data_IF_821525480232
#
_entry.id   IF_821525480232
#
_cell.length_a   1.000
_cell.length_b   1.000
_cell.length_c   1.000
_cell.angle_alpha   90.00
_cell.angle_beta   90.00
_cell.angle_gamma   90.00
#
_symmetry.space_group_name_H-M   'P 1'
#
loop_
_entity.id
_entity.type
_entity.pdbx_description
1 polymer ?
#
# COMPACT_ATOMS: atom_id res chain seq x y z
N UNK A 1 15.52 11.29 13.33
CA UNK A 1 14.78 9.41 13.36
C UNK A 1 15.68 8.14 13.28
N UNK A 2 15.84 6.97 14.10
CA UNK A 2 16.52 6.11 14.43
C UNK A 2 15.76 5.06 13.19
N UNK A 3 16.00 4.30 12.56
CA UNK A 3 14.68 3.50 11.74
C UNK A 3 15.28 2.20 11.82
N UNK A 4 16.54 2.09 12.81
CA UNK A 4 16.86 0.89 12.99
C UNK A 4 15.88 -0.31 14.29
N UNK A 5 14.86 0.92 14.93
CA UNK A 5 14.06 1.09 15.73
C UNK A 5 12.23 -0.05 14.97
N UNK A 6 12.98 0.16 13.51
CA UNK A 6 11.70 -0.98 12.53
C UNK A 6 12.99 -2.01 12.19
N UNK A 7 11.74 -3.33 12.06
CA UNK A 7 13.13 -4.35 11.31
C UNK A 7 13.22 -4.01 9.90
N UNK A 8 14.11 -4.37 9.23
CA UNK A 8 14.13 -4.09 8.15
C UNK A 8 14.26 -2.42 7.47
N UNK A 9 14.15 -1.31 8.32
CA UNK A 9 13.42 -0.17 8.23
C UNK A 9 12.00 0.24 8.16
N UNK A 10 11.15 -0.92 8.05
CA UNK A 10 10.17 -0.81 7.77
C UNK A 10 9.70 -1.39 6.19
N UNK A 11 10.53 -2.09 5.46
CA UNK A 11 10.69 -1.88 4.05
C UNK A 11 10.69 -3.43 3.79
N UNK A 12 9.91 -4.80 4.74
CA UNK A 12 10.10 -6.05 4.46
C UNK A 12 9.42 -6.59 3.15
N UNK A 13 7.88 -5.38 2.73
CA UNK A 13 6.93 -5.72 1.59
C UNK A 13 7.96 -5.47 0.58
N UNK A 14 9.15 -5.63 0.55
CA UNK A 14 10.15 -5.38 -0.91
C UNK A 14 10.72 -6.30 -0.77
N UNK A 15 10.98 -7.60 0.40
CA UNK A 15 12.10 -8.45 0.17
C UNK A 15 11.74 -9.52 -0.93
N UNK A 16 10.55 -9.74 -1.60
CA UNK A 16 10.20 -10.08 -2.28
C UNK A 16 9.89 -12.15 -1.74
N UNK A 17 9.89 -12.33 -0.60
CA UNK A 17 9.76 -13.41 0.18
C UNK A 17 8.20 -14.03 0.18
N UNK A 18 7.24 -12.83 -0.32
CA UNK A 18 6.12 -14.06 -0.24
C UNK A 18 5.44 -14.71 -1.62
N UNK A 19 4.24 -14.87 -1.70
CA UNK A 19 3.78 -15.62 -2.90
C UNK A 19 3.72 -14.97 -4.09
N UNK A 20 4.27 -15.41 -5.11
CA UNK A 20 3.57 -14.83 -6.42
C UNK A 20 4.69 -13.54 -6.33
N UNK A 21 6.02 -13.23 -5.62
CA UNK A 21 6.72 -11.96 -5.22
C UNK A 21 7.59 -11.83 -7.08
N UNK A 22 7.29 -12.63 -7.85
CA UNK A 22 8.12 -12.32 -9.13
C UNK A 22 6.98 -11.59 -10.01
N UNK A 23 6.13 -11.59 -9.80
CA UNK A 23 4.44 -10.46 -10.30
C UNK A 23 4.13 -9.39 -9.52
N UNK A 24 3.85 -10.58 -8.25
CA UNK A 24 3.48 -9.05 -7.38
C UNK A 24 3.93 -8.64 -6.47
N UNK A 25 4.64 -7.32 -6.18
CA UNK A 25 5.25 -6.93 -4.93
C UNK A 25 5.09 -7.05 -3.52
N UNK A 26 3.72 -6.87 -3.47
CA UNK A 26 3.25 -6.44 -2.04
C UNK A 26 1.70 -6.07 -1.93
N UNK A 27 1.01 -6.65 -0.93
CA UNK A 27 -0.25 -6.58 -0.50
C UNK A 27 -0.28 -5.49 0.58
N UNK A 28 -1.38 -5.21 0.60
CA UNK A 28 -1.83 -4.00 1.85
C UNK A 28 -2.93 -3.51 2.36
N UNK A 29 -3.11 -3.89 3.49
CA UNK A 29 -4.52 -3.30 4.07
C UNK A 29 -4.68 -2.13 4.80
N UNK A 30 -5.54 -1.72 4.78
CA UNK A 30 -5.90 -0.68 5.40
C UNK A 30 -7.64 -0.28 6.03
N UNK A 31 -7.25 -0.03 7.34
CA UNK A 31 -8.66 0.27 7.87
C UNK A 31 -8.93 1.70 8.43
N UNK A 32 -10.25 2.32 8.11
CA UNK A 32 -10.65 3.68 8.81
C UNK A 32 -11.03 3.58 9.57
N UNK A 33 -10.98 4.28 11.29
CA UNK A 33 -11.95 4.45 11.98
C UNK A 33 -12.17 6.17 12.01
N UNK A 34 -12.90 6.07 12.93
CA UNK A 34 -13.27 7.68 13.60
C UNK A 34 -13.52 7.14 15.01
N UNK A 35 -12.98 8.12 15.99
CA UNK A 35 -13.39 7.83 17.59
C UNK A 35 -14.58 8.31 18.01
N UNK A 36 -15.16 7.33 18.89
CA UNK A 36 -16.67 7.91 19.01
C UNK A 36 -16.66 9.49 20.15
N UNK A 37 -17.63 10.06 20.03
CA UNK A 37 -17.75 11.39 20.45
C UNK A 37 -16.59 12.63 20.11
N UNK A 38 -16.14 12.40 19.48
CA UNK A 38 -14.76 13.54 19.10
C UNK A 38 -15.27 13.40 17.85
N UNK A 39 -15.49 15.18 17.11
CA UNK A 39 -15.49 15.83 15.72
C UNK A 39 -14.27 15.41 15.26
N UNK A 40 -14.57 14.90 14.09
CA UNK A 40 -13.96 14.05 12.81
C UNK A 40 -13.02 15.19 12.36
N UNK A 41 -11.93 14.67 12.21
CA UNK A 41 -10.50 15.34 12.05
C UNK A 41 -10.38 16.71 10.51
N UNK A 42 -11.47 16.81 10.49
CA UNK A 42 -11.88 18.53 9.27
C UNK A 42 -12.38 19.08 10.37
N UNK A 43 -13.28 19.45 11.65
CA UNK A 43 -13.89 19.52 12.59
C UNK A 43 -13.10 19.43 13.83
N UNK A 44 -12.19 19.04 13.88
CA UNK A 44 -11.67 18.56 15.03
C UNK A 44 -9.90 19.77 15.44
N UNK A 45 -10.63 20.08 16.40
CA UNK A 45 -9.55 21.77 17.31
C UNK A 45 -8.42 20.72 18.01
N UNK A 46 -6.89 21.22 18.16
CA UNK A 46 -5.92 21.05 18.20
C UNK A 46 -6.22 20.17 19.71
N UNK A 47 -7.07 20.25 20.22
CA UNK A 47 -7.70 19.76 22.12
C UNK A 47 -7.84 18.51 21.41
N UNK A 48 -8.58 18.33 20.26
CA UNK A 48 -9.34 16.64 20.24
C UNK A 48 -8.60 16.51 19.72
N UNK A 49 -7.32 16.53 18.84
CA UNK A 49 -6.45 16.11 18.32
C UNK A 49 -5.65 15.47 19.28
N UNK A 50 -5.03 16.02 19.86
CA UNK A 50 -4.32 15.52 21.07
C UNK A 50 -4.88 14.45 21.87
N UNK A 51 -6.19 14.70 22.08
CA UNK A 51 -7.08 13.44 23.07
C UNK A 51 -7.13 12.22 22.62
N UNK A 52 -7.24 12.53 20.85
CA UNK A 52 -7.67 10.68 19.81
C UNK A 52 -5.86 10.43 20.32
N UNK A 53 -4.73 11.43 19.90
CA UNK A 53 -3.51 10.25 20.21
C UNK A 53 -3.23 9.88 21.62
N UNK A 54 -3.43 10.87 22.55
CA UNK A 54 -3.44 10.30 23.65
C UNK A 54 -3.79 9.06 24.10
N UNK A 55 -5.42 8.82 23.83
CA UNK A 55 -6.46 7.88 24.02
C UNK A 55 -5.92 6.49 23.06
N UNK A 56 -5.30 6.64 21.63
CA UNK A 56 -4.75 5.73 20.82
C UNK A 56 -3.55 5.03 21.34
N UNK A 57 -2.48 6.34 22.12
CA UNK A 57 -1.20 5.75 22.43
C UNK A 57 -1.48 4.81 23.77
N UNK A 58 -2.45 5.10 24.35
CA UNK A 58 -2.74 4.27 25.73
C UNK A 58 -3.47 2.49 25.40
N UNK A 59 -4.27 2.86 24.18
CA UNK A 59 -4.84 1.49 23.94
C UNK A 59 -3.91 0.65 23.14
N UNK A 60 -2.68 1.14 22.37
CA UNK A 60 -1.91 1.09 21.77
C UNK A 60 -1.05 0.23 22.41
N UNK A 61 -0.75 0.73 23.84
CA UNK A 61 0.73 0.49 24.95
C UNK A 61 -0.13 -0.79 25.42
N UNK A 62 -1.59 -1.08 25.66
CA UNK A 62 -2.40 -2.35 26.47
C UNK A 62 -3.01 -3.59 25.26
N UNK A 63 -2.28 -3.53 23.62
CA UNK A 63 -2.23 -4.09 22.52
C UNK A 63 -1.25 -5.23 22.53
N UNK A 64 -1.52 -6.26 21.99
CA UNK A 64 -0.52 -7.27 22.07
C UNK A 64 0.38 -7.35 20.73
N UNK A 65 -0.38 -6.37 19.66
CA UNK A 65 0.62 -6.43 18.62
C UNK A 65 1.12 -4.76 18.48
N UNK A 66 0.59 -3.84 19.48
CA UNK A 66 1.47 -2.33 19.47
C UNK A 66 1.98 -2.23 20.82
N UNK A 67 2.32 -3.25 21.92
CA UNK A 67 2.39 -2.48 23.10
C UNK A 67 3.97 -1.99 23.25
N UNK A 68 5.18 -2.49 21.97
CA UNK A 68 6.07 -1.96 22.03
C UNK A 68 6.14 -0.85 20.87
N UNK A 69 4.97 -0.50 19.95
CA UNK A 69 5.35 0.25 18.85
C UNK A 69 5.72 1.24 18.92
N UNK A 70 7.21 1.63 18.13
CA UNK A 70 8.05 2.78 17.70
C UNK A 70 6.52 3.72 17.35
N UNK A 71 6.64 4.86 18.07
CA UNK A 71 6.17 6.07 17.99
C UNK A 71 7.06 7.15 17.13
N UNK A 72 6.50 7.60 16.03
CA UNK A 72 7.05 8.51 15.15
C UNK A 72 5.66 9.57 15.62
N UNK A 73 6.11 11.25 16.09
CA UNK A 73 5.25 12.22 16.38
C UNK A 73 5.66 13.30 14.57
N UNK A 74 4.44 13.36 13.84
CA UNK A 74 5.04 13.76 12.51
C UNK A 74 5.42 15.27 12.42
N UNK A 75 4.55 15.52 13.69
CA UNK A 75 3.93 17.11 14.04
C UNK A 75 5.55 17.94 14.49
N UNK A 76 6.55 17.05 14.84
CA UNK A 76 7.30 17.43 15.65
C UNK A 76 9.11 16.72 14.85
N UNK A 77 8.64 16.26 14.16
CA UNK A 77 9.45 15.58 12.75
C UNK A 77 9.93 16.81 11.26
N UNK A 78 11.06 16.57 11.05
CA UNK A 78 11.76 17.31 10.02
C UNK A 78 11.28 17.08 8.60
N UNK A 79 10.82 17.95 7.89
CA UNK A 79 10.49 17.30 6.52
C UNK A 79 11.15 16.23 5.75
N UNK A 80 12.51 16.33 5.60
CA UNK A 80 13.13 15.04 5.35
C UNK A 80 12.93 14.10 5.85
N UNK A 81 12.74 13.64 7.24
CA UNK A 81 12.10 12.56 7.84
C UNK A 81 11.26 11.93 7.38
N UNK A 82 10.31 12.92 7.50
CA UNK A 82 8.93 12.57 7.02
C UNK A 82 8.96 12.12 5.71
N UNK A 83 9.51 13.07 4.67
CA UNK A 83 9.22 12.37 3.28
C UNK A 83 9.80 10.50 3.13
N UNK A 84 11.07 10.28 3.99
CA UNK A 84 11.54 9.55 4.55
C UNK A 84 10.52 8.07 4.74
N UNK A 85 9.35 8.16 5.87
CA UNK A 85 8.59 7.55 6.13
C UNK A 85 7.38 7.78 4.76
N UNK A 86 7.54 8.50 4.19
CA UNK A 86 6.05 8.32 3.47
C UNK A 86 6.87 7.56 1.52
N UNK A 87 8.18 7.85 1.61
CA UNK A 87 8.82 6.81 0.58
C UNK A 87 8.54 5.35 0.79
N UNK A 88 8.94 5.04 2.21
CA UNK A 88 8.73 3.61 2.98
C UNK A 88 7.31 3.21 3.11
N UNK A 89 6.08 4.33 2.44
CA UNK A 89 4.80 3.46 2.37
C UNK A 89 4.16 3.61 3.83
N UNK A 90 4.70 3.77 4.55
CA UNK A 90 4.47 3.65 6.16
C UNK A 90 3.18 4.73 6.45
N UNK A 91 3.52 5.95 5.86
CA UNK A 91 2.65 7.44 5.98
C UNK A 91 1.88 7.84 5.04
N UNK A 92 1.11 8.33 4.79
CA UNK A 92 -0.02 9.06 3.61
C UNK A 92 0.88 10.56 3.78
N UNK A 93 0.68 10.70 2.46
CA UNK A 93 1.36 12.12 2.36
C UNK A 93 0.57 13.37 2.57
N UNK A 94 -0.73 13.30 3.07
CA UNK A 94 -1.68 13.74 3.94
C UNK A 94 -0.82 14.03 5.28
N UNK A 95 -0.95 13.02 6.07
CA UNK A 95 -0.34 12.51 7.23
C UNK A 95 0.53 13.83 7.45
N UNK A 96 2.15 13.22 6.61
CA UNK A 96 3.34 13.22 6.38
C UNK A 96 3.14 15.09 5.97
N UNK A 97 2.14 15.55 5.81
CA UNK A 97 1.54 17.34 5.61
C UNK A 97 3.33 17.58 4.26
N UNK A 98 3.14 16.74 3.29
CA UNK A 98 4.08 16.79 2.14
C UNK A 98 3.70 17.56 1.16
N UNK A 99 2.13 17.67 0.91
CA UNK A 99 1.66 18.92 0.46
C UNK A 99 2.02 20.21 0.48
N UNK A 100 2.13 20.76 -0.89
CA UNK A 100 2.52 22.55 -1.05
C UNK A 100 1.98 23.33 0.20
N UNK A 101 3.02 23.56 1.05
CA UNK A 101 2.20 24.80 1.89
C UNK A 101 1.39 24.20 3.25
N UNK A 102 1.79 22.87 3.08
CA UNK A 102 0.62 22.00 4.01
C UNK A 102 1.73 21.65 4.97
N UNK A 103 1.54 21.57 6.44
CA UNK A 103 2.01 20.75 7.86
C UNK A 103 1.44 19.36 8.21
N UNK A 104 2.26 19.00 8.92
CA UNK A 104 1.09 18.46 9.80
C UNK A 104 0.47 18.71 10.68
N UNK A 105 -0.76 17.97 10.90
CA UNK A 105 -1.53 18.20 11.85
C UNK A 105 -0.69 18.22 13.39
N UNK A 106 -1.52 19.33 14.56
CA UNK A 106 -0.76 18.78 15.46
C UNK A 106 -1.49 17.02 16.08
N UNK A 107 -0.84 16.58 16.63
CA UNK A 107 -1.07 15.16 17.28
C UNK A 107 -0.57 14.32 16.56
N UNK A 108 -0.56 14.67 14.97
CA UNK A 108 -0.27 13.42 14.05
C UNK A 108 0.91 12.55 14.46
N UNK A 109 0.96 11.35 14.17
CA UNK A 109 1.44 9.94 14.55
C UNK A 109 1.40 9.06 13.59
N UNK A 110 2.69 8.13 13.59
CA UNK A 110 2.76 6.99 13.06
C UNK A 110 2.97 6.31 14.13
N UNK A 111 1.98 4.99 15.07
CA UNK A 111 2.19 3.71 15.86
C UNK A 111 2.95 2.81 14.92
N UNK A 112 4.00 2.12 15.06
CA UNK A 112 4.08 0.91 14.08
C UNK A 112 4.75 -0.18 14.87
N UNK A 113 4.99 -1.65 14.61
CA UNK A 113 5.69 -2.47 15.29
C UNK A 113 5.12 -3.94 14.38
N UNK A 114 6.43 -3.81 13.79
CA UNK A 114 6.37 -5.24 12.95
C UNK A 114 6.00 -4.51 11.28
N UNK A 115 5.28 -5.49 10.94
CA UNK A 115 4.32 -4.68 9.63
C UNK A 115 3.04 -4.35 9.89
N UNK A 116 2.79 -3.85 10.98
CA UNK A 116 1.51 -3.34 11.14
C UNK A 116 1.62 -2.17 11.89
N UNK A 117 0.89 -0.33 11.23
CA UNK A 117 0.67 0.18 12.15
C UNK A 117 -0.70 0.91 11.78
N UNK A 118 -0.36 1.86 12.86
CA UNK A 118 -1.70 2.96 13.07
C UNK A 118 -1.31 4.27 12.51
N UNK A 119 -2.06 5.28 11.64
CA UNK A 119 -1.69 6.48 11.55
C UNK A 119 -2.35 7.20 12.33
N UNK A 120 -2.12 8.12 13.27
CA UNK A 120 -3.12 8.76 14.41
C UNK A 120 -3.21 9.99 13.47
N UNK A 121 -4.59 11.05 13.26
CA UNK A 121 -5.01 12.10 13.03
C UNK A 121 -4.88 12.54 11.66
N UNK A 122 -5.00 11.37 11.00
CA UNK A 122 -5.03 11.85 9.25
C UNK A 122 -6.24 12.27 8.71
N UNK A 123 -6.98 11.79 7.44
CA UNK A 123 -8.39 12.03 7.15
C UNK A 123 -9.14 11.84 8.27
N UNK A 124 -9.05 10.22 8.50
CA UNK A 124 -9.63 9.61 9.43
C UNK A 124 -9.01 9.65 10.94
N UNK A 125 -9.48 9.57 12.47
CA UNK A 125 -8.47 9.46 13.55
C UNK A 125 -7.54 8.87 13.60
N UNK A 126 -8.04 7.72 12.87
CA UNK A 126 -7.24 6.19 12.98
C UNK A 126 -7.47 5.93 11.24
N UNK A 127 -6.03 5.65 10.90
CA UNK A 127 -5.90 4.79 9.59
C UNK A 127 -4.62 3.08 9.59
N UNK A 128 -5.57 2.42 10.44
CA UNK A 128 -4.64 1.27 10.31
C UNK A 128 -4.28 0.96 9.35
N UNK A 129 -3.08 0.05 9.16
CA UNK A 129 -2.14 -0.54 7.97
C UNK A 129 -1.48 -1.37 8.29
N UNK A 130 -1.44 -2.55 7.67
CA UNK A 130 -0.23 -3.37 7.49
C UNK A 130 0.38 -3.42 5.96
N UNK A 131 1.98 -4.16 5.28
CA UNK A 131 2.24 -4.34 4.31
C UNK A 131 3.15 -5.30 4.35
N UNK A 132 2.74 -6.80 3.06
CA UNK A 132 3.57 -7.94 3.09
C UNK A 132 3.59 -7.97 1.54
N UNK A 133 5.05 -8.75 1.59
CA UNK A 133 5.65 -8.83 0.14
C UNK A 133 4.61 -9.96 -0.19
N UNK A 134 4.72 -10.02 -1.78
CA UNK A 134 3.76 -11.01 -2.57
C UNK A 134 2.41 -10.80 -2.54
N UNK A 135 1.60 -12.02 -3.09
CA UNK A 135 0.08 -12.24 -2.65
C UNK A 135 -0.32 -12.80 -1.57
N UNK A 136 -0.75 -11.70 -0.70
CA UNK A 136 -1.11 -12.37 1.34
C UNK A 136 -2.29 -11.66 1.57
N UNK A 137 -3.27 -11.84 1.26
CA UNK A 137 -4.36 -10.90 1.56
C UNK A 137 -5.07 -11.49 2.97
N UNK A 138 -5.11 -12.74 2.95
CA UNK A 138 -5.95 -13.14 4.24
C UNK A 138 -5.00 -13.34 5.48
N UNK A 139 -3.52 -13.19 5.14
CA UNK A 139 -3.23 -13.23 6.22
C UNK A 139 -2.38 -11.32 6.93
N UNK A 140 -2.19 -10.36 5.91
CA UNK A 140 -2.10 -9.49 5.97
C UNK A 140 -3.43 -8.60 6.70
N UNK A 141 -4.86 -8.91 6.07
CA UNK A 141 -6.09 -8.53 6.62
C UNK A 141 -6.11 -9.17 8.17
N UNK A 142 -5.73 -10.29 8.73
CA UNK A 142 -5.85 -11.34 9.86
C UNK A 142 -5.48 -10.35 10.90
N UNK A 143 -3.71 -9.76 10.45
CA UNK A 143 -3.37 -9.02 11.71
C UNK A 143 -3.30 -7.71 11.32
N UNK A 144 -3.97 -6.66 10.53
CA UNK A 144 -4.89 -5.66 10.94
C UNK A 144 -5.85 -6.00 11.46
N UNK A 145 -6.94 -6.65 11.71
CA UNK A 145 -7.80 -6.87 11.97
C UNK A 145 -7.77 -6.90 13.59
N UNK A 146 -6.57 -7.70 13.66
CA UNK A 146 -6.40 -8.27 15.19
C UNK A 146 -5.94 -6.57 15.92
N UNK A 147 -5.23 -5.90 15.47
CA UNK A 147 -4.70 -4.73 15.96
C UNK A 147 -6.17 -3.64 16.19
N UNK A 148 -6.75 -3.96 15.26
CA UNK A 148 -8.34 -2.89 14.93
C UNK A 148 -9.32 -3.84 15.74
N UNK A 149 -9.02 -4.98 16.58
CA UNK A 149 -10.27 -5.54 17.73
C UNK A 149 -9.74 -4.72 19.11
N UNK A 150 -8.34 -5.21 19.23
CA UNK A 150 -7.59 -4.85 20.35
C UNK A 150 -7.43 -3.45 20.52
N UNK A 151 -7.77 -1.91 19.39
CA UNK A 151 -7.59 -0.83 19.57
C UNK A 151 -8.83 -0.55 19.70
N UNK A 152 -10.09 -0.85 19.25
CA UNK A 152 -11.25 -1.05 19.31
C UNK A 152 -12.15 -1.34 20.89
N UNK A 153 -11.49 -2.22 21.64
CA UNK A 153 -12.05 -2.15 23.17
C UNK A 153 -11.49 -1.21 24.14
N UNK A 154 -10.68 -0.32 23.68
CA UNK A 154 -10.47 0.83 24.53
C UNK A 154 -10.78 1.74 23.93
N UNK A 155 -10.98 2.14 22.74
CA UNK A 155 -10.91 3.39 21.95
C UNK A 155 -12.93 2.92 20.83
N UNK A 156 -13.84 3.50 21.78
CA UNK A 156 -15.40 3.03 20.90
C UNK A 156 -15.02 3.72 19.79
N UNK A 157 -15.28 3.04 18.41
CA UNK A 157 -14.88 3.80 17.29
C UNK A 157 -16.38 3.82 16.89
N UNK A 158 -16.72 5.09 16.01
CA UNK A 158 -17.94 5.52 15.22
C UNK A 158 -18.67 5.01 14.32
N UNK A 159 -19.41 4.17 14.72
CA UNK A 159 -20.19 3.02 14.13
C UNK A 159 -22.12 3.45 13.95
N UNK A 160 -22.42 3.07 13.25
CA UNK A 160 -23.73 3.45 12.90
C UNK A 160 -24.55 2.07 12.71
N UNK A 161 -25.61 1.00 12.89
CA UNK A 161 -25.66 -0.09 12.01
C UNK A 161 -26.39 0.58 11.06
N UNK A 162 -26.49 1.07 10.42
CA UNK A 162 -26.88 1.17 8.76
C UNK A 162 -25.65 1.74 7.69
N UNK A 163 -24.61 2.09 8.75
CA UNK A 163 -23.53 2.87 7.66
C UNK A 163 -22.52 2.18 8.08
N UNK A 164 -22.01 1.40 8.80
CA UNK A 164 -20.95 1.04 9.30
C UNK A 164 -20.13 1.82 10.00
N UNK A 165 -18.93 1.95 9.99
CA UNK A 165 -17.79 2.64 10.18
C UNK A 165 -18.30 3.80 9.55
N UNK A 166 -17.87 5.18 10.54
CA UNK A 166 -18.11 6.27 9.98
C UNK A 166 -16.94 7.09 9.46
N UNK A 167 -16.59 7.72 8.54
CA UNK A 167 -15.63 8.05 7.99
C UNK A 167 -15.76 9.46 7.67
N UNK A 168 -14.95 10.29 7.19
CA UNK A 168 -14.27 11.80 6.87
C UNK A 168 -14.61 11.57 5.09
N UNK A 169 -14.33 10.09 4.55
CA UNK A 169 -14.23 10.12 3.29
C UNK A 169 -15.23 8.96 2.58
N UNK A 170 -16.08 9.60 2.02
CA UNK A 170 -17.50 8.53 1.22
C UNK A 170 -17.05 7.63 0.75
N UNK A 171 -15.25 7.05 0.31
CA UNK A 171 -15.20 6.28 -0.61
C UNK A 171 -14.48 5.07 0.75
N UNK A 172 -14.65 5.39 1.97
CA UNK A 172 -14.50 4.44 3.10
C UNK A 172 -15.40 4.37 3.82
N UNK A 173 -16.60 4.44 3.37
CA UNK A 173 -17.69 4.17 4.66
C UNK A 173 -18.37 2.58 4.72
N UNK A 174 -18.93 2.15 5.10
CA UNK A 174 -19.40 0.66 5.72
C UNK A 174 -18.12 0.37 6.57
N UNK A 175 -17.49 -0.77 6.04
CA UNK A 175 -16.51 -1.58 6.65
C UNK A 175 -14.69 -0.68 7.05
N UNK A 176 -14.58 0.45 6.29
CA UNK A 176 -13.40 1.12 5.95
C UNK A 176 -12.23 0.86 5.62
N UNK A 177 -12.47 -0.46 4.90
CA UNK A 177 -11.66 -1.51 4.16
C UNK A 177 -11.27 -0.95 2.77
N UNK A 178 -9.78 -0.81 2.73
CA UNK A 178 -8.96 -0.56 1.59
C UNK A 178 -8.17 -1.81 1.69
N UNK A 179 -8.01 -2.64 0.83
CA UNK A 179 -7.30 -3.73 0.38
C UNK A 179 -6.70 -3.47 -1.09
N UNK A 180 -5.34 -3.75 -0.99
CA UNK A 180 -4.67 -3.32 -2.37
C UNK A 180 -3.54 -4.26 -3.17
N UNK A 181 -3.46 -4.33 -4.40
CA UNK A 181 -2.17 -5.19 -4.35
C UNK A 181 -1.17 -4.61 -5.67
N UNK A 182 0.15 -4.37 -5.50
CA UNK A 182 0.71 -3.90 -6.23
C UNK A 182 1.32 -5.00 -7.12
N UNK A 183 0.98 -4.62 -8.46
CA UNK A 183 1.43 -6.40 -9.46
C UNK A 183 2.05 -5.18 -10.28
N UNK A 184 3.05 -6.18 -11.10
CA UNK A 184 3.88 -5.93 -12.17
C UNK A 184 3.87 -6.61 -13.38
N UNK A 185 2.85 -6.00 -14.61
CA UNK A 185 2.10 -6.57 -15.28
C UNK A 185 3.00 -5.96 -16.73
N UNK A 186 4.57 -6.18 -17.36
CA UNK A 186 5.10 -6.38 -18.23
C UNK A 186 4.36 -7.37 -19.26
N UNK A 187 4.41 -8.11 -19.21
CA UNK A 187 4.01 -9.30 -20.17
C UNK A 187 2.68 -8.27 -20.53
N UNK A 188 1.69 -8.14 -20.63
CA UNK A 188 0.24 -7.82 -20.60
C UNK A 188 0.78 -6.67 -21.61
N UNK A 189 1.47 -5.58 -20.79
CA UNK A 189 1.54 -4.39 -21.55
C UNK A 189 2.79 -4.69 -23.07
N UNK A 190 3.58 -5.67 -22.79
CA UNK A 190 4.37 -6.15 -24.25
C UNK A 190 3.25 -6.35 -25.44
N UNK A 191 2.56 -7.48 -24.91
CA UNK A 191 1.72 -8.14 -25.35
C UNK A 191 0.32 -7.22 -26.03
N UNK A 192 0.25 -6.00 -25.66
CA UNK A 192 -0.79 -5.27 -25.65
C UNK A 192 -1.97 -5.22 -25.35
N UNK A 193 -2.28 -6.55 -24.33
CA UNK A 193 -3.79 -6.84 -23.78
C UNK A 193 -4.22 -6.25 -22.97
N UNK A 194 -2.98 -5.51 -21.97
CA UNK A 194 -3.33 -4.49 -20.49
C UNK A 194 -4.63 -3.66 -20.85
N UNK A 195 -4.75 -2.95 -21.64
CA UNK A 195 -6.23 -2.47 -21.86
C UNK A 195 -7.21 -3.44 -21.48
N UNK A 196 -7.22 -4.43 -22.39
CA UNK A 196 -8.55 -5.11 -22.04
C UNK A 196 -8.68 -5.65 -20.90
N UNK A 197 -7.99 -6.29 -20.00
CA UNK A 197 -7.51 -6.90 -18.42
C UNK A 197 -7.90 -5.05 -17.55
N UNK A 198 -7.49 -4.46 -17.64
CA UNK A 198 -8.06 -3.27 -17.11
C UNK A 198 -9.50 -2.54 -16.96
N UNK A 199 -10.04 -2.88 -18.57
CA UNK A 199 -11.20 -2.56 -18.47
C UNK A 199 -12.35 -3.39 -17.56
N UNK A 200 -11.94 -4.94 -17.85
CA UNK A 200 -12.41 -6.25 -17.36
C UNK A 200 -12.56 -5.73 -15.49
N UNK A 201 -11.20 -5.36 -15.11
CA UNK A 201 -11.30 -4.84 -13.81
C UNK A 201 -12.42 -3.57 -12.79
N UNK A 202 -12.58 -3.25 -13.96
CA UNK A 202 -13.34 -2.02 -13.39
C UNK A 202 -15.16 -2.09 -13.70
N UNK A 203 -15.03 -2.81 -14.62
CA UNK A 203 -16.97 -3.92 -14.31
C UNK A 203 -17.10 -4.82 -13.40
N UNK A 204 -15.96 -5.25 -12.87
CA UNK A 204 -16.30 -6.56 -11.71
C UNK A 204 -16.10 -5.21 -10.50
N UNK A 205 -15.89 -4.40 -10.38
CA UNK A 205 -16.06 -3.25 -9.16
C UNK A 205 -14.87 -3.39 -8.34
N UNK A 206 -13.92 -3.21 -8.88
CA UNK A 206 -12.25 -2.63 -9.10
C UNK A 206 -12.01 -1.40 -9.18
N UNK A 207 -10.82 -0.73 -8.66
CA UNK A 207 -9.94 0.18 -9.29
C UNK A 207 -8.63 -0.28 -9.22
N UNK A 208 -8.21 0.38 -10.27
CA UNK A 208 -6.43 0.56 -10.43
C UNK A 208 -6.29 1.83 -10.70
N UNK A 209 -4.71 1.58 -10.24
CA UNK A 209 -4.04 3.14 -10.63
C UNK A 209 -2.54 2.74 -10.71
N UNK A 210 -1.53 3.73 -10.66
CA UNK A 210 0.03 3.77 -10.72
C UNK A 210 0.53 3.66 -9.41
N UNK A 211 1.86 3.31 -9.33
CA UNK A 211 2.76 3.59 -8.20
C UNK A 211 2.18 4.28 -6.95
N UNK A 212 2.19 5.78 -7.83
CA UNK A 212 2.44 7.50 -7.34
C UNK A 212 0.88 7.50 -6.79
N UNK A 213 -0.05 6.97 -6.99
CA UNK A 213 -1.68 7.44 -6.54
C UNK A 213 -2.46 7.66 -7.46
N UNK A 214 -3.44 8.22 -6.80
CA UNK A 214 -4.60 9.06 -7.92
C UNK A 214 -4.46 9.39 -8.86
N UNK A 215 -4.87 9.60 -10.01
CA UNK A 215 -4.01 10.06 -11.08
C UNK A 215 -2.66 9.88 -11.50
N UNK A 216 -2.00 9.24 -11.08
CA UNK A 216 -0.65 9.20 -11.77
C UNK A 216 -0.40 8.44 -12.83
N UNK A 217 0.77 8.45 -13.76
CA UNK A 217 0.67 7.80 -15.02
C UNK A 217 1.09 6.17 -14.28
N UNK A 218 1.34 5.52 -15.26
CA UNK A 218 1.73 4.17 -15.08
C UNK A 218 3.22 3.79 -15.55
N UNK A 219 4.24 4.58 -14.69
CA UNK A 219 5.56 3.85 -14.56
C UNK A 219 6.03 2.82 -14.25
N UNK A 220 6.92 2.10 -15.08
CA UNK A 220 7.36 1.04 -15.08
C UNK A 220 6.23 -0.30 -14.64
N UNK A 221 5.53 -0.10 -15.38
CA UNK A 221 4.37 -1.28 -15.45
C UNK A 221 3.78 -1.60 -14.41
N UNK A 222 3.75 -0.98 -13.55
CA UNK A 222 3.36 -1.14 -11.93
C UNK A 222 1.98 -0.79 -11.56
N UNK A 223 1.15 -1.76 -11.19
CA UNK A 223 -0.37 -1.16 -11.09
C UNK A 223 -0.85 -1.96 -9.58
N UNK A 224 -2.02 -0.97 -9.02
CA UNK A 224 -2.13 -0.89 -7.19
C UNK A 224 -3.78 -1.39 -7.94
N UNK A 225 -3.73 -2.89 -7.69
CA UNK A 225 -5.33 -2.85 -7.74
C UNK A 225 -5.90 -3.01 -6.59
N UNK A 226 -6.90 -2.38 -6.33
CA UNK A 226 -7.76 -2.31 -4.87
C UNK A 226 -9.43 -2.23 -5.23
N UNK A 227 -10.22 -3.03 -3.71
CA UNK A 227 -11.56 -3.01 -4.02
C UNK A 227 -11.99 -1.47 -4.02
N UNK A 228 -12.53 -1.13 -4.63
CA UNK A 228 -13.55 0.18 -4.83
C UNK A 228 -15.03 0.31 -4.00
N UNK A 229 -15.51 -0.65 -3.65
CA UNK A 229 -17.07 -0.48 -2.71
C UNK A 229 -16.31 -1.22 -1.23
N UNK A 230 -16.90 -0.48 -0.38
CA UNK A 230 -16.60 -0.86 1.22
C UNK A 230 -17.80 -0.82 1.83
N UNK A 231 -18.76 -0.46 1.16
CA UNK A 231 -20.37 -0.26 1.76
C UNK A 231 -20.80 -1.51 1.29
N UNK A 232 -21.80 -2.78 2.18
CA UNK A 232 -23.21 -3.55 1.53
C UNK A 232 -22.46 -5.10 1.21
N UNK A 233 -21.04 -5.09 1.64
CA UNK A 233 -20.06 -6.12 1.31
C UNK A 233 -19.35 -6.04 2.70
N UNK A 234 -19.68 -7.27 3.59
CA UNK A 234 -18.26 -7.62 4.60
C UNK A 234 -16.81 -7.77 4.52
N UNK A 235 -15.79 -7.22 5.14
CA UNK A 235 -14.90 -7.13 5.07
C UNK A 235 -13.20 -8.76 3.80
N UNK A 236 -14.43 -9.78 4.52
CA UNK A 236 -14.22 -11.04 4.03
C UNK A 236 -14.50 -10.95 2.76
N UNK A 237 -15.61 -10.82 2.43
CA UNK A 237 -16.00 -10.97 0.94
C UNK A 237 -15.35 -9.73 0.20
N UNK A 238 -14.89 -8.99 0.54
CA UNK A 238 -13.78 -7.95 -0.36
C UNK A 238 -13.03 -8.55 -0.28
N UNK A 239 -12.15 -9.29 0.39
CA UNK A 239 -10.84 -9.51 0.17
C UNK A 239 -10.37 -10.84 -0.33
N UNK A 240 -11.52 -11.49 -0.49
CA UNK A 240 -11.78 -12.94 -1.38
C UNK A 240 -11.99 -12.49 -2.70
N UNK A 241 -12.86 -11.61 -3.29
CA UNK A 241 -12.93 -10.96 -4.25
C UNK A 241 -12.11 -10.08 -5.13
N UNK A 242 -10.98 -9.50 -3.90
CA UNK A 242 -9.89 -8.98 -4.56
C UNK A 242 -9.15 -10.23 -5.12
N UNK A 243 -8.79 -11.18 -3.86
CA UNK A 243 -7.78 -12.17 -4.13
C UNK A 243 -8.05 -13.29 -5.46
N UNK A 244 -9.19 -13.54 -5.76
CA UNK A 244 -9.79 -14.01 -6.59
C UNK A 244 -9.14 -13.17 -7.93
N UNK A 245 -9.57 -12.22 -8.25
CA UNK A 245 -9.41 -11.30 -9.20
C UNK A 245 -7.65 -11.06 -9.50
N UNK A 246 -6.98 -11.22 -8.62
CA UNK A 246 -5.89 -10.82 -8.52
C UNK A 246 -4.76 -12.15 -9.20
N UNK A 247 -5.67 -13.60 -8.17
CA UNK A 247 -4.94 -14.74 -9.00
C UNK A 247 -5.20 -14.94 -10.32
N UNK A 248 -6.33 -14.34 -10.98
CA UNK A 248 -6.68 -14.32 -12.59
C UNK A 248 -5.87 -13.42 -13.34
N UNK A 249 -5.27 -12.06 -12.69
CA UNK A 249 -4.80 -11.50 -13.20
C UNK A 249 -3.17 -11.61 -13.48
N UNK A 250 -2.61 -12.28 -12.49
CA UNK A 250 -1.46 -13.17 -12.20
C UNK A 250 -1.71 -14.29 -13.48
N UNK A 251 -2.46 -15.19 -13.79
CA UNK A 251 -2.26 -15.99 -14.55
C UNK A 251 -2.36 -15.52 -16.19
N UNK A 252 -3.11 -14.27 -16.36
CA UNK A 252 -2.83 -13.31 -17.26
C UNK A 252 -1.37 -12.94 -17.53
N UNK A 253 -0.91 -12.21 -17.13
CA UNK A 253 1.00 -12.50 -17.16
C UNK A 253 1.47 -13.10 -17.61
N UNK A 254 1.08 -14.48 -16.56
CA UNK A 254 2.23 -15.25 -16.65
C UNK A 254 1.90 -16.03 -18.09
N UNK A 255 0.44 -16.07 -18.70
CA UNK A 255 0.72 -16.71 -19.78
C UNK A 255 1.09 -15.35 -21.19
N UNK A 256 0.94 -14.18 -20.72
CA UNK A 256 1.62 -12.87 -21.51
C UNK A 256 2.88 -13.33 -21.77
N UNK A 257 3.87 -13.58 -20.82
CA UNK A 257 5.30 -13.90 -20.43
C UNK A 257 5.60 -15.18 -21.46
N UNK A 258 4.87 -16.27 -21.31
CA UNK A 258 4.77 -17.54 -22.18
C UNK A 258 5.11 -17.13 -23.89
N UNK A 259 3.63 -16.43 -24.13
CA UNK A 259 3.32 -15.44 -25.34
C UNK A 259 4.93 -15.15 -26.18
N UNK A 260 5.38 -13.99 -24.79
CA UNK A 260 6.79 -13.21 -25.42
C UNK A 260 8.00 -14.21 -25.65
N UNK A 261 8.22 -15.21 -24.56
CA UNK A 261 9.27 -15.74 -25.19
C UNK A 261 9.18 -17.49 -26.28
N UNK A 262 8.03 -17.49 -26.70
CA UNK A 262 7.75 -18.33 -27.72
C UNK A 262 7.63 -17.78 -29.43
N UNK A 263 7.28 -16.36 -28.86
CA UNK A 263 7.29 -15.45 -30.68
C UNK A 263 8.16 -14.73 -30.41
N UNK A 264 8.95 -13.74 -29.39
CA UNK A 264 10.12 -13.09 -29.32
C UNK A 264 11.23 -13.21 -28.86
N UNK A 265 11.52 -14.47 -28.38
CA UNK A 265 12.54 -14.88 -27.46
C UNK A 265 14.03 -13.69 -27.22
N UNK A 266 14.58 -13.57 -28.10
CA UNK A 266 16.00 -12.78 -28.26
C UNK A 266 15.13 -11.30 -28.28
N UNK A 267 14.28 -10.79 -28.68
CA UNK A 267 13.86 -9.58 -28.60
C UNK A 267 13.81 -9.17 -27.00
N UNK A 268 12.63 -10.02 -26.24
CA UNK A 268 12.61 -10.07 -24.97
C UNK A 268 14.01 -9.76 -24.26
N UNK A 269 14.85 -11.17 -24.83
CA UNK A 269 16.48 -10.90 -24.02
C UNK A 269 17.52 -9.83 -24.26
N UNK A 270 17.38 -9.45 -25.39
CA UNK A 270 18.32 -8.10 -25.93
C UNK A 270 18.02 -6.55 -25.23
N UNK A 271 16.23 -6.60 -25.13
CA UNK A 271 15.61 -5.75 -24.19
C UNK A 271 16.04 -4.98 -22.87
N UNK A 272 16.01 -6.48 -21.81
CA UNK A 272 16.20 -6.86 -21.06
C UNK A 272 17.94 -6.58 -20.56
N UNK A 273 18.67 -7.04 -21.38
CA UNK A 273 20.15 -6.96 -20.85
C UNK A 273 20.20 -5.69 -21.69
N UNK A 274 19.74 -4.83 -22.31
CA UNK A 274 20.10 -3.38 -22.78
C UNK A 274 19.84 -2.63 -22.10
N UNK A 275 18.17 -2.62 -20.74
CA UNK A 275 17.98 -2.39 -19.88
C UNK A 275 19.02 -2.07 -18.37
N UNK A 276 19.06 -3.38 -18.26
CA UNK A 276 20.57 -4.06 -17.28
C UNK A 276 21.76 -2.97 -17.44
N UNK A 277 22.29 -3.12 -19.07
CA UNK A 277 23.39 -2.64 -19.18
C UNK A 277 23.55 -1.20 -19.20
N UNK A 278 22.22 -0.40 -19.53
CA UNK A 278 21.99 0.70 -19.21
C UNK A 278 22.18 2.02 -17.67
N UNK A 279 20.89 0.89 -17.03
CA UNK A 279 21.23 1.07 -15.31
C UNK A 279 22.60 0.95 -14.94
N UNK A 280 23.57 -0.26 -14.85
CA UNK A 280 24.74 -0.31 -14.73
C UNK A 280 25.80 1.07 -15.54
N UNK A 281 25.70 1.70 -16.79
CA UNK A 281 26.52 2.48 -16.99
C UNK A 281 26.33 3.52 -17.71
N UNK A 282 25.13 3.84 -17.20
CA UNK A 282 24.55 5.42 -17.47
C UNK A 282 24.91 6.42 -16.20
N UNK A 283 25.20 7.58 -16.82
CA UNK A 283 25.71 8.91 -15.50
C UNK A 283 24.77 9.38 -15.53
N UNK A 284 23.76 9.48 -16.24
CA UNK A 284 22.86 10.23 -16.27
C UNK A 284 21.18 9.91 -16.91
N UNK A 285 20.42 9.39 -16.09
CA UNK A 285 18.64 9.17 -16.19
C UNK A 285 17.67 9.99 -15.78
N UNK A 286 16.35 9.86 -16.60
CA UNK A 286 15.36 10.78 -16.13
C UNK A 286 14.59 9.67 -15.13
N UNK A 287 13.59 9.94 -14.26
CA UNK A 287 13.02 9.38 -13.43
C UNK A 287 12.60 7.94 -14.12
N UNK A 288 11.38 8.26 -15.30
CA UNK A 288 10.83 7.77 -16.00
C UNK A 288 11.16 6.81 -16.86
N UNK A 289 12.40 7.21 -17.57
CA UNK A 289 13.62 5.97 -17.98
C UNK A 289 13.96 5.13 -17.30
N UNK A 290 14.51 5.94 -15.67
CA UNK A 290 14.97 4.47 -14.62
C UNK A 290 14.14 3.49 -13.99
N UNK A 291 12.36 3.92 -13.84
CA UNK A 291 11.30 3.22 -13.64
C UNK A 291 11.00 1.97 -14.63
N UNK A 292 11.49 2.36 -15.95
CA UNK A 292 11.09 1.53 -17.51
C UNK A 292 12.23 0.51 -17.40
N UNK A 293 13.68 1.34 -17.19
CA UNK A 293 14.54 0.28 -16.85
C UNK A 293 14.39 -0.58 -15.89
N UNK A 294 14.51 -0.39 -15.15
CA UNK A 294 14.06 -1.63 -13.70
C UNK A 294 13.10 -2.37 -14.14
N UNK A 295 11.66 -1.97 -14.91
CA UNK A 295 10.93 -2.96 -14.92
C UNK A 295 11.39 -3.95 -15.95
N UNK A 296 11.95 -3.21 -16.62
CA UNK A 296 12.73 -4.25 -17.76
C UNK A 296 13.57 -5.50 -16.78
N UNK A 297 14.43 -5.04 -16.46
CA UNK A 297 15.67 -5.69 -15.28
C UNK A 297 14.67 -6.84 -14.35
N UNK A 298 13.47 -6.49 -13.76
CA UNK A 298 12.61 -7.52 -12.96
C UNK A 298 11.57 -8.37 -14.19
N UNK A 299 11.70 -7.92 -15.35
CA UNK A 299 11.24 -8.76 -16.17
C UNK A 299 12.23 -9.66 -16.64
N UNK A 300 13.58 -9.48 -16.96
CA UNK A 300 14.47 -10.47 -16.68
C UNK A 300 14.57 -11.14 -16.14
N UNK A 301 15.03 -10.58 -14.67
CA UNK A 301 15.12 -11.31 -13.89
C UNK A 301 13.99 -13.20 -13.32
N UNK A 302 12.64 -12.27 -13.85
CA UNK A 302 11.36 -13.04 -13.27
C UNK A 302 11.35 -13.88 -14.48
N UNK A 303 12.09 -13.90 -16.10
CA UNK A 303 12.31 -15.00 -16.73
C UNK A 303 13.33 -15.29 -16.76
N UNK A 304 14.30 -15.20 -15.27
CA UNK A 304 15.71 -16.32 -15.49
C UNK A 304 16.41 -15.77 -17.05
N UNK A 305 16.37 -15.02 -17.43
CA UNK A 305 17.27 -13.97 -18.36
C UNK A 305 18.62 -13.65 -17.99
N UNK A 306 18.23 -13.10 -16.62
CA UNK A 306 18.98 -11.54 -16.01
C UNK A 306 19.41 -12.99 -14.77
N UNK A 307 20.71 -12.75 -13.96
CA UNK A 307 20.97 -13.03 -12.77
C UNK A 307 19.93 -12.22 -11.89
N UNK A 308 19.68 -12.92 -10.79
CA UNK A 308 19.16 -12.24 -9.72
C UNK A 308 19.71 -10.90 -9.12
N UNK A 309 19.66 -9.91 -8.85
CA UNK A 309 20.63 -8.74 -7.66
C UNK A 309 21.34 -9.65 -6.51
N UNK A 310 22.68 -10.48 -6.92
CA UNK A 310 23.30 -10.63 -5.59
C UNK A 310 23.14 -9.40 -4.68
#
# INVERSE_FOLDING_TARGET
MDLSLLPDGGMRWLDASGPKSTIVLSTRIRLARNVRGIPFSQRAKDGDRTAVLERVSEAAASSDHLASAVAFHLDQMERPERQLLHERHLVSKELAGLERESRPRPGAALLVQDQVGVMVNEEDHLRLHGMWSGVDLEDAYAAVEAVDVELGRLVPFAFHPEFGYLTSCPTNAGTGLRASVLIHLPGLVLTKEINKVLQGLTQVGLTFRGLYGEGSEVVGNFFQLSNQTTLGKTEDELIDHLGKIVRQVVEYEEQARDVLLRTAPDEVEDKTWRAYGLLKHARQLSFEETMNLLSGVRLGVGLNLLPGPG
#
